data_IF_378493932438
#
_entry.id   IF_378493932438
#
_cell.length_a   1.000
_cell.length_b   1.000
_cell.length_c   1.000
_cell.angle_alpha   90.00
_cell.angle_beta   90.00
_cell.angle_gamma   90.00
#
_symmetry.space_group_name_H-M   'P 1'
#
loop_
_entity.id
_entity.type
_entity.pdbx_description
1 polymer ?
#
# COMPACT_ATOMS: atom_id res chain seq x y z
N UNK A 1 38.55 -6.23 2.30
CA UNK A 1 37.66 -6.69 1.78
C UNK A 1 37.09 -5.76 0.98
N UNK A 2 36.74 -6.48 -0.30
CA UNK A 2 36.39 -5.25 -1.39
C UNK A 2 34.43 -5.60 -1.98
N UNK A 3 34.21 -4.03 -1.82
CA UNK A 3 32.83 -4.20 -1.89
C UNK A 3 32.11 -3.49 -3.34
N UNK A 4 31.82 -4.83 -3.59
CA UNK A 4 31.20 -4.55 -4.99
C UNK A 4 30.22 -4.29 -5.84
N UNK A 5 29.02 -3.81 -4.94
CA UNK A 5 27.77 -3.24 -4.89
C UNK A 5 26.94 -2.85 -3.30
N UNK A 6 26.14 -2.00 -3.35
CA UNK A 6 25.21 -1.83 -2.37
C UNK A 6 23.79 -1.62 -2.54
N UNK A 7 23.27 -1.96 -1.04
CA UNK A 7 21.93 -2.60 -1.52
C UNK A 7 21.15 -1.53 -0.25
N UNK A 8 20.42 -0.76 -0.68
CA UNK A 8 19.49 0.46 -0.11
C UNK A 8 18.07 -0.58 0.64
N UNK A 9 17.83 -0.54 1.59
CA UNK A 9 16.42 -0.09 1.84
C UNK A 9 15.77 1.24 1.04
N UNK A 10 14.44 1.24 0.95
CA UNK A 10 13.60 2.36 0.51
C UNK A 10 13.12 3.48 1.74
N UNK A 11 11.60 3.38 2.55
CA UNK A 11 11.25 3.71 3.12
C UNK A 11 11.90 3.66 4.76
N UNK A 12 12.31 4.95 4.80
CA UNK A 12 12.87 5.45 6.37
C UNK A 12 14.43 5.34 5.57
N UNK A 13 14.76 5.26 4.80
CA UNK A 13 16.44 5.15 4.52
C UNK A 13 16.69 6.10 3.37
N UNK A 14 15.90 5.92 2.05
CA UNK A 14 16.09 7.00 1.22
C UNK A 14 15.02 7.67 0.73
N UNK A 15 13.71 7.41 1.17
CA UNK A 15 12.67 8.28 1.10
C UNK A 15 11.77 8.28 2.91
N UNK A 16 11.63 9.42 2.74
CA UNK A 16 10.80 10.03 3.81
C UNK A 16 8.99 9.73 3.59
N UNK A 17 8.70 9.20 4.14
CA UNK A 17 6.93 8.57 4.32
C UNK A 17 6.98 8.95 5.37
N UNK A 18 6.03 9.76 5.25
CA UNK A 18 4.56 10.12 6.24
C UNK A 18 3.42 9.49 6.01
N UNK A 19 2.56 8.13 6.27
CA UNK A 19 1.04 8.16 6.59
C UNK A 19 0.48 8.10 7.75
N UNK A 20 -0.80 8.16 7.15
CA UNK A 20 -1.94 7.98 8.36
C UNK A 20 -3.04 7.38 7.93
N UNK A 21 -2.85 5.71 8.46
CA UNK A 21 -3.84 4.96 8.04
C UNK A 21 -5.00 4.74 9.08
N UNK A 22 -4.86 5.51 9.87
CA UNK A 22 -6.01 5.92 11.22
C UNK A 22 -6.95 7.12 10.63
N UNK A 23 -7.01 7.75 9.98
CA UNK A 23 -8.10 9.16 9.25
C UNK A 23 -9.39 8.16 8.64
N UNK A 24 -10.01 8.81 9.36
CA UNK A 24 -11.73 8.25 9.15
C UNK A 24 -12.06 8.64 7.23
N UNK A 25 -11.59 9.80 6.84
CA UNK A 25 -11.62 10.45 5.71
C UNK A 25 -11.19 9.29 4.37
N UNK A 26 -10.36 8.63 4.85
CA UNK A 26 -9.67 7.15 3.86
C UNK A 26 -10.69 6.26 3.47
N UNK A 27 -11.54 6.11 4.56
CA UNK A 27 -12.26 4.91 4.69
C UNK A 27 -13.97 5.59 4.14
N UNK A 28 -14.45 6.98 4.70
CA UNK A 28 -15.60 7.71 4.59
C UNK A 28 -15.52 7.61 2.57
N UNK A 29 -14.44 8.54 2.11
CA UNK A 29 -13.97 8.65 0.51
C UNK A 29 -14.50 6.99 -0.17
N UNK A 30 -13.58 6.20 0.05
CA UNK A 30 -13.52 4.59 -0.41
C UNK A 30 -15.04 4.14 -0.45
N UNK A 31 -16.04 4.27 0.82
CA UNK A 31 -17.01 3.86 1.00
C UNK A 31 -18.10 4.60 0.07
N UNK A 32 -17.94 5.96 0.34
CA UNK A 32 -18.69 6.78 -1.16
C UNK A 32 -18.13 6.37 -2.45
N UNK A 33 -17.29 5.58 -2.59
CA UNK A 33 -16.46 5.47 -4.14
C UNK A 33 -17.17 4.12 -4.39
N UNK A 34 -17.38 3.38 -3.64
CA UNK A 34 -18.28 1.85 -3.45
C UNK A 34 -19.08 2.00 -3.34
N UNK A 35 -19.85 3.25 -3.14
CA UNK A 35 -21.92 2.98 -3.42
C UNK A 35 -21.98 3.61 -5.12
N UNK A 36 -21.37 4.12 -5.78
CA UNK A 36 -21.28 3.94 -6.89
C UNK A 36 -20.97 2.90 -7.78
N UNK A 37 -20.22 1.84 -7.28
CA UNK A 37 -20.29 0.70 -7.53
C UNK A 37 -21.14 -0.78 -7.42
N UNK A 38 -22.42 0.32 -6.45
CA UNK A 38 -23.28 -0.54 -6.32
C UNK A 38 -23.45 -0.99 -4.50
N UNK A 39 -22.10 -0.86 -3.29
CA UNK A 39 -22.08 -1.54 -2.13
C UNK A 39 -22.09 -0.40 -1.71
N UNK A 40 -22.62 -0.74 -0.77
CA UNK A 40 -23.54 0.30 0.03
C UNK A 40 -23.02 -0.20 1.27
N UNK A 41 -21.60 0.24 2.12
CA UNK A 41 -21.60 -0.37 3.39
C UNK A 41 -20.86 0.80 3.99
N UNK A 42 -21.91 0.93 5.76
CA UNK A 42 -21.37 2.57 6.55
C UNK A 42 -19.47 2.59 6.54
N UNK A 43 -18.87 3.35 6.64
CA UNK A 43 -17.48 3.48 6.25
C UNK A 43 -16.46 3.32 7.53
N UNK A 44 -17.34 3.37 8.98
CA UNK A 44 -17.00 2.45 10.12
C UNK A 44 -16.61 0.77 9.73
N UNK A 45 -18.02 0.43 9.38
CA UNK A 45 -17.50 -0.94 8.92
C UNK A 45 -16.76 -1.36 8.03
N UNK A 46 -16.83 -0.43 7.28
CA UNK A 46 -15.55 -1.17 5.90
C UNK A 46 -14.23 -0.41 6.98
N UNK A 47 -13.74 0.33 7.56
CA UNK A 47 -12.57 0.25 8.51
C UNK A 47 -12.34 -0.56 9.04
N UNK A 48 -13.50 -1.07 9.95
CA UNK A 48 -13.12 -2.24 10.90
C UNK A 48 -13.13 -3.79 10.04
N UNK A 49 -13.57 -3.75 8.74
CA UNK A 49 -13.49 -5.49 8.30
C UNK A 49 -12.35 -5.05 7.64
N UNK A 50 -11.33 -3.74 7.37
CA UNK A 50 -10.27 -3.94 6.53
C UNK A 50 -8.66 -3.76 7.59
N UNK A 51 -9.27 -3.42 8.78
CA UNK A 51 -8.13 -3.95 9.82
C UNK A 51 -8.69 -5.73 10.50
N UNK A 52 -9.82 -5.97 10.28
CA UNK A 52 -9.42 -7.42 11.10
C UNK A 52 -9.07 -8.62 9.82
N UNK A 53 -8.77 -7.81 8.57
CA UNK A 53 -8.37 -9.08 7.51
C UNK A 53 -6.59 -8.89 7.74
N UNK A 54 -6.18 -7.69 7.71
CA UNK A 54 -5.27 -7.39 7.87
C UNK A 54 -4.21 -7.93 8.99
N UNK A 55 -4.99 -7.71 10.33
CA UNK A 55 -4.75 -8.30 11.43
C UNK A 55 -4.82 -9.88 11.03
N UNK A 56 -5.83 -10.67 10.51
CA UNK A 56 -5.59 -12.00 10.17
C UNK A 56 -4.85 -12.64 9.18
N UNK A 57 -4.18 -11.68 8.33
CA UNK A 57 -3.49 -11.94 7.39
C UNK A 57 -2.20 -11.94 8.04
N UNK A 58 -1.59 -10.89 9.26
CA UNK A 58 -0.28 -10.86 9.94
C UNK A 58 -0.54 -12.13 10.99
N UNK A 59 -1.17 -12.59 11.56
CA UNK A 59 -1.09 -14.06 12.39
C UNK A 59 -0.88 -14.80 11.56
N UNK A 60 -1.68 -15.02 10.19
CA UNK A 60 -1.43 -16.29 9.56
C UNK A 60 0.16 -16.57 9.22
N UNK A 61 0.71 -15.24 8.74
CA UNK A 61 2.61 -15.20 8.65
C UNK A 61 3.01 -15.37 9.11
N UNK A 62 2.76 -14.81 10.87
CA UNK A 62 3.84 -14.86 11.82
C UNK A 62 5.06 -14.63 11.64
N UNK A 63 6.02 -14.56 12.96
CA UNK A 63 7.48 -13.77 12.72
C UNK A 63 7.30 -12.12 13.28
N UNK A 64 8.46 -11.56 13.38
CA UNK A 64 8.46 -10.20 13.93
C UNK A 64 8.09 -9.25 13.23
N UNK A 65 8.13 -9.25 12.17
CA UNK A 65 7.34 -8.50 10.97
C UNK A 65 6.86 -9.02 9.92
N UNK A 66 5.63 -9.91 10.15
CA UNK A 66 4.43 -10.09 9.03
C UNK A 66 4.22 -9.00 8.19
N UNK A 67 4.87 -8.96 6.82
CA UNK A 67 4.06 -8.19 5.80
C UNK A 67 2.86 -9.05 5.61
N UNK A 68 1.67 -8.21 5.02
CA UNK A 68 0.45 -8.25 4.31
C UNK A 68 0.15 -8.07 3.07
N UNK A 69 -0.70 -8.07 2.58
CA UNK A 69 -0.56 -8.25 0.80
C UNK A 69 -2.54 -7.28 0.54
N UNK A 70 -1.97 -5.96 0.65
CA UNK A 70 -2.96 -5.07 0.83
C UNK A 70 -3.93 -5.49 -0.37
N UNK A 71 -3.39 -5.74 -2.18
CA UNK A 71 -4.15 -5.88 -3.10
C UNK A 71 -5.47 -6.91 -2.00
N UNK A 72 -5.00 -7.75 -1.69
CA UNK A 72 -5.42 -9.01 -1.20
C UNK A 72 -6.58 -8.79 -0.12
N UNK A 73 -6.34 -7.58 0.73
CA UNK A 73 -7.32 -7.51 1.99
C UNK A 73 -8.25 -6.54 1.14
N UNK A 74 -8.30 -5.66 -0.25
CA UNK A 74 -9.51 -5.16 -0.97
C UNK A 74 -9.85 -6.17 -1.32
N UNK A 75 -9.30 -7.54 -2.42
CA UNK A 75 -9.67 -7.97 -2.94
C UNK A 75 -11.11 -9.53 -2.25
N UNK A 76 -10.63 -10.01 -0.96
CA UNK A 76 -11.18 -10.11 0.32
C UNK A 76 -12.56 -9.40 0.87
N UNK A 77 -12.40 -8.40 0.90
CA UNK A 77 -13.57 -7.15 1.33
C UNK A 77 -14.53 -7.02 -0.35
N UNK A 78 -14.10 -6.66 -1.31
CA UNK A 78 -15.04 -7.05 -2.68
C UNK A 78 -16.02 -8.01 -2.90
N UNK A 79 -14.90 -9.47 -2.56
CA UNK A 79 -15.80 -10.24 -2.66
C UNK A 79 -16.92 -10.61 -1.89
N UNK A 80 -16.94 -10.27 -0.33
CA UNK A 80 -17.60 -10.28 0.25
C UNK A 80 -19.16 -9.22 0.46
N UNK A 81 -19.54 -8.66 -0.88
CA UNK A 81 -20.49 -7.68 -1.56
C UNK A 81 -20.64 -7.89 -3.07
N UNK A 82 -19.89 -9.03 -3.37
CA UNK A 82 -19.84 -9.87 -4.99
C UNK A 82 -21.01 -9.61 -5.42
N UNK A 83 -22.27 -9.92 -4.72
CA UNK A 83 -23.54 -9.89 -5.37
C UNK A 83 -24.64 -8.87 -5.11
N UNK A 84 -24.03 -7.60 -4.87
CA UNK A 84 -24.74 -6.32 -4.63
C UNK A 84 -23.96 -5.48 -5.64
N UNK A 85 -22.43 -6.00 -6.07
CA UNK A 85 -22.44 -5.02 -7.01
C UNK A 85 -22.58 -5.05 -8.35
N UNK A 86 -23.03 -3.46 -8.88
CA UNK A 86 -23.82 -3.56 -10.15
C UNK A 86 -22.33 -3.08 -10.98
N UNK A 87 -21.51 -3.53 -11.25
CA UNK A 87 -19.74 -3.20 -12.07
C UNK A 87 -20.12 -4.55 -13.48
N UNK A 88 -19.40 -4.22 -14.39
CA UNK A 88 -18.95 -5.52 -15.02
C UNK A 88 -17.61 -6.50 -14.29
N UNK A 89 -17.15 -7.59 -14.88
CA UNK A 89 -16.27 -8.38 -14.25
C UNK A 89 -14.75 -7.59 -14.49
N UNK A 90 -14.68 -7.37 -15.54
CA UNK A 90 -13.24 -6.45 -15.62
C UNK A 90 -13.40 -5.31 -14.51
N UNK A 91 -13.89 -4.74 -14.42
CA UNK A 91 -14.59 -3.41 -13.66
C UNK A 91 -13.57 -4.21 -12.65
N UNK A 92 -14.31 -4.85 -11.57
CA UNK A 92 -14.73 -5.94 -10.68
C UNK A 92 -13.23 -6.20 -10.16
N UNK A 93 -12.47 -6.88 -11.35
CA UNK A 93 -11.05 -7.19 -11.53
C UNK A 93 -10.45 -6.32 -11.16
N UNK A 94 -10.03 -4.79 -11.32
CA UNK A 94 -9.40 -3.63 -10.84
C UNK A 94 -9.67 -2.81 -10.15
N UNK A 95 -10.80 -3.02 -9.22
CA UNK A 95 -11.01 -2.34 -7.92
C UNK A 95 -10.12 -2.87 -6.44
N UNK A 96 -9.72 -3.63 -6.82
CA UNK A 96 -8.91 -3.91 -5.83
C UNK A 96 -7.23 -3.31 -5.31
N UNK A 97 -7.11 -3.42 -6.84
CA UNK A 97 -5.43 -2.13 -7.13
C UNK A 97 -6.09 -1.10 -6.84
N UNK A 98 -7.27 -0.23 -7.66
CA UNK A 98 -7.94 0.77 -7.29
C UNK A 98 -7.92 1.18 -5.89
N UNK A 99 -8.16 0.20 -5.14
CA UNK A 99 -8.70 0.54 -3.90
C UNK A 99 -7.28 0.79 -3.12
N UNK A 100 -6.12 -0.27 -3.30
CA UNK A 100 -5.06 0.10 -2.94
C UNK A 100 -4.56 1.18 -3.01
N UNK A 101 -4.17 1.75 -4.15
CA UNK A 101 -4.08 3.19 -4.85
C UNK A 101 -4.20 3.99 -4.24
N UNK A 102 -6.00 4.25 -3.95
CA UNK A 102 -6.64 5.02 -3.11
C UNK A 102 -6.28 5.10 -1.71
N UNK A 103 -6.22 4.49 -1.06
CA UNK A 103 -5.98 4.01 0.74
C UNK A 103 -4.89 4.41 0.24
N UNK A 104 -3.21 4.60 -0.23
CA UNK A 104 -1.97 5.28 -0.02
C UNK A 104 -2.39 6.50 -0.35
N UNK A 105 -3.04 6.77 -1.25
CA UNK A 105 -3.38 8.34 -1.68
C UNK A 105 -3.76 9.36 -0.73
N UNK A 106 -4.81 8.64 0.26
CA UNK A 106 -5.81 9.35 0.91
C UNK A 106 -5.03 9.22 2.63
N UNK A 107 -3.75 8.01 2.92
CA UNK A 107 -3.13 7.75 3.94
C UNK A 107 -2.41 9.06 3.89
N UNK A 108 -1.41 9.42 2.67
CA UNK A 108 0.46 10.00 2.65
C UNK A 108 -0.57 11.54 3.31
N UNK A 109 0.74 11.58 4.13
CA UNK A 109 0.66 12.85 4.77
C UNK A 109 1.71 13.55 3.49
N UNK A 110 3.02 12.99 3.98
CA UNK A 110 4.30 13.48 3.18
C UNK A 110 5.01 12.62 2.51
N UNK A 111 5.86 13.13 1.53
CA UNK A 111 6.55 11.79 0.78
C UNK A 111 7.95 12.77 -0.35
N UNK A 112 9.17 12.40 0.75
CA UNK A 112 10.25 12.89 0.03
C UNK A 112 11.82 12.18 0.08
N UNK A 113 12.32 12.93 -0.74
CA UNK A 113 13.85 12.09 -0.51
C UNK A 113 14.42 12.73 0.78
N UNK A 114 15.29 11.86 1.40
CA UNK A 114 15.74 12.58 2.82
C UNK A 114 17.05 13.33 2.29
N UNK A 115 17.52 14.74 3.20
CA UNK A 115 18.13 15.59 2.52
C UNK A 115 19.60 14.26 2.53
N UNK A 116 20.38 14.78 1.05
CA UNK A 116 21.99 14.40 0.72
C UNK A 116 21.43 12.83 -0.14
N UNK A 117 20.43 12.15 -0.13
CA UNK A 117 20.13 11.25 -0.88
C UNK A 117 20.35 10.97 -2.06
N UNK A 118 20.03 12.16 -2.98
CA UNK A 118 20.55 12.19 -4.22
C UNK A 118 22.35 12.40 -4.39
N UNK A 119 22.88 13.31 -3.91
CA UNK A 119 24.07 13.28 -3.76
C UNK A 119 24.85 12.21 -3.47
N UNK A 120 24.32 11.66 -2.34
CA UNK A 120 25.20 9.98 -1.93
C UNK A 120 25.48 8.97 -3.19
N UNK A 121 23.82 9.18 -3.95
CA UNK A 121 23.72 7.76 -4.86
C UNK A 121 24.47 8.50 -5.98
N UNK A 122 24.98 9.46 -6.53
CA UNK A 122 25.78 10.46 -7.48
C UNK A 122 27.03 10.13 -7.23
N UNK A 123 27.76 9.70 -5.85
CA UNK A 123 28.88 9.93 -5.30
C UNK A 123 28.95 7.92 -5.85
N UNK A 124 28.01 7.06 -5.38
CA UNK A 124 28.44 6.33 -5.39
C UNK A 124 27.87 5.47 -6.54
N UNK A 125 27.34 5.75 -7.57
CA UNK A 125 26.61 5.07 -8.83
C UNK A 125 27.94 4.68 -9.66
N UNK A 126 29.34 6.11 -9.63
CA UNK A 126 29.77 5.37 -11.00
C UNK A 126 31.24 4.74 -9.52
N UNK A 127 30.81 4.24 -8.77
CA UNK A 127 32.02 3.12 -7.70
C UNK A 127 31.56 1.79 -7.83
N UNK A 128 30.34 1.99 -7.64
CA UNK A 128 29.77 0.74 -6.87
C UNK A 128 28.25 0.04 -7.93
N UNK A 129 27.59 -0.80 -7.75
CA UNK A 129 26.97 -1.33 -8.49
C UNK A 129 25.37 -1.62 -7.24
N UNK A 130 24.93 -0.22 -7.75
CA UNK A 130 23.91 -0.22 -6.59
C UNK A 130 22.86 -0.77 -6.57
N UNK A 131 21.83 -1.35 -5.84
CA UNK A 131 20.68 -1.66 -6.23
C UNK A 131 19.40 -1.51 -5.27
N UNK A 132 18.41 -2.02 -4.74
CA UNK A 132 17.16 -1.69 -3.86
C UNK A 132 16.31 -2.98 -3.75
N UNK A 133 16.32 -2.81 -2.22
CA UNK A 133 15.54 -3.78 -1.72
C UNK A 133 14.44 -3.35 -1.16
N UNK A 134 13.20 -3.65 -0.85
CA UNK A 134 11.98 -3.28 -0.09
C UNK A 134 10.81 -4.16 0.54
N UNK A 135 10.39 -4.05 1.27
CA UNK A 135 9.11 -4.96 1.78
C UNK A 135 7.65 -3.92 1.25
N UNK A 136 8.19 -2.81 0.55
CA UNK A 136 6.58 -1.74 -0.18
C UNK A 136 6.31 -2.51 -1.19
N UNK A 137 5.27 -2.51 -0.91
CA UNK A 137 4.13 -3.40 -2.13
C UNK A 137 3.89 -2.59 -3.09
N UNK A 138 4.14 -3.68 -4.32
CA UNK A 138 4.14 -3.44 -5.74
C UNK A 138 2.88 -1.97 -6.28
N UNK A 139 1.35 -2.03 -5.55
CA UNK A 139 0.51 -1.10 -6.08
C UNK A 139 1.20 0.09 -5.43
N UNK A 140 2.04 0.50 -4.57
CA UNK A 140 2.30 1.27 -3.76
C UNK A 140 3.84 2.18 -4.39
N UNK A 141 3.96 1.45 -5.36
CA UNK A 141 5.61 1.61 -6.31
C UNK A 141 5.02 2.27 -7.33
N UNK A 142 6.08 3.90 -7.57
CA UNK A 142 5.88 4.25 -9.35
C UNK A 142 6.85 3.12 -10.05
N UNK A 143 6.14 2.88 -11.46
CA UNK A 143 6.77 2.09 -12.20
C UNK A 143 7.83 3.20 -12.85
#
# INVERSE_FOLDING_TARGET
>A
MNVVGILFDVNGTMIDILTDEGKEDIYRTIACFLAYQGVYVPWPVLRDAYFQRMDAQRRKRGGSHPEFDVVGIWEELIDSYADTMSVTKTKRAQLPHILAEMYRALSRIYLGLYADVQRVLDELVGRYRLGVVSDGQSAWALP
#
